data_IF_320813386659
#
_entry.id   IF_320813386659
#
_cell.length_a   1.000
_cell.length_b   1.000
_cell.length_c   1.000
_cell.angle_alpha   90.00
_cell.angle_beta   90.00
_cell.angle_gamma   90.00
#
_symmetry.space_group_name_H-M   'P 1'
#
loop_
_entity.id
_entity.type
_entity.pdbx_description
1 polymer ?
#
# COMPACT_ATOMS: atom_id res chain seq x y z
N UNK A 1 -8.73 4.60 -11.88
CA UNK A 1 -8.86 5.10 -13.28
C UNK A 1 -7.31 5.48 -13.60
N UNK A 2 -6.65 5.12 -14.70
CA UNK A 2 -5.40 5.74 -15.53
C UNK A 2 -6.17 6.89 -16.06
N UNK A 3 -5.05 8.13 -15.93
CA UNK A 3 -4.97 9.30 -16.60
C UNK A 3 -4.55 8.86 -18.13
N UNK A 4 -5.51 9.22 -19.02
CA UNK A 4 -5.46 9.32 -20.91
C UNK A 4 -3.75 10.04 -20.81
N UNK A 5 -3.12 9.33 -21.06
CA UNK A 5 -1.73 9.92 -21.68
C UNK A 5 -2.03 10.45 -22.81
N UNK A 6 -0.97 11.38 -23.15
CA UNK A 6 -1.07 11.34 -24.95
C UNK A 6 -0.35 9.90 -25.38
N UNK A 7 -0.44 9.53 -26.99
CA UNK A 7 0.75 8.83 -27.42
C UNK A 7 2.00 9.03 -27.31
N UNK A 8 2.17 9.90 -27.75
CA UNK A 8 3.91 10.46 -27.04
C UNK A 8 4.31 10.15 -25.75
N UNK A 9 3.76 9.90 -24.71
CA UNK A 9 3.70 9.91 -23.42
C UNK A 9 3.93 8.51 -22.84
N UNK A 10 2.69 8.21 -23.99
CA UNK A 10 2.89 6.19 -23.63
C UNK A 10 3.82 5.78 -24.60
N UNK A 11 4.20 5.64 -25.51
CA UNK A 11 5.49 5.68 -26.54
C UNK A 11 7.03 5.74 -26.17
N UNK A 12 6.74 7.06 -25.13
CA UNK A 12 7.79 7.55 -24.35
C UNK A 12 8.16 5.95 -23.32
N UNK A 13 6.90 6.42 -22.35
CA UNK A 13 7.22 5.26 -21.38
C UNK A 13 7.14 4.25 -21.26
N UNK A 14 6.35 3.02 -22.60
CA UNK A 14 6.55 2.06 -22.99
C UNK A 14 7.52 1.31 -23.13
N UNK A 15 8.48 2.77 -24.13
CA UNK A 15 10.22 2.08 -24.71
C UNK A 15 10.91 2.19 -23.68
N UNK A 16 10.77 2.92 -22.42
CA UNK A 16 11.51 2.79 -21.13
C UNK A 16 10.94 1.44 -20.20
N UNK A 17 9.61 1.09 -20.01
CA UNK A 17 9.54 -0.13 -19.27
C UNK A 17 9.86 -1.34 -20.07
N UNK A 18 10.08 -1.14 -21.26
CA UNK A 18 10.08 -2.65 -22.26
C UNK A 18 11.92 -2.46 -21.79
N UNK A 19 12.68 -1.66 -22.07
CA UNK A 19 13.96 -1.73 -21.54
C UNK A 19 14.45 -2.41 -20.60
N UNK A 20 13.30 -1.72 -19.46
CA UNK A 20 13.87 -2.14 -18.35
C UNK A 20 13.78 -3.76 -17.99
N UNK A 21 12.37 -4.32 -18.71
CA UNK A 21 11.72 -5.51 -18.43
C UNK A 21 13.23 -6.71 -19.11
N UNK A 22 13.68 -6.15 -20.47
CA UNK A 22 14.46 -6.64 -21.15
C UNK A 22 15.56 -6.84 -20.44
N UNK A 23 16.34 -5.83 -19.86
CA UNK A 23 17.96 -5.64 -18.98
C UNK A 23 17.57 -6.20 -17.72
N UNK A 24 17.14 -5.70 -16.79
CA UNK A 24 16.64 -6.08 -15.71
C UNK A 24 15.97 -6.94 -14.89
N UNK A 25 15.52 -7.98 -15.32
CA UNK A 25 14.45 -8.85 -15.54
C UNK A 25 15.18 -10.20 -14.34
N UNK A 26 15.90 -9.76 -13.51
CA UNK A 26 16.51 -10.62 -12.60
C UNK A 26 15.60 -9.68 -11.62
N UNK A 27 15.72 -8.91 -11.29
CA UNK A 27 15.36 -8.07 -10.08
C UNK A 27 13.69 -8.15 -9.93
N UNK A 28 12.75 -9.04 -11.04
CA UNK A 28 11.79 -9.37 -10.86
C UNK A 28 11.85 -10.81 -9.88
N UNK A 29 11.21 -10.55 -8.85
CA UNK A 29 10.11 -11.84 -7.51
C UNK A 29 9.49 -12.85 -8.12
N UNK A 30 9.73 -13.70 -8.51
CA UNK A 30 8.81 -14.59 -8.97
C UNK A 30 7.50 -15.22 -7.69
N UNK A 31 6.69 -14.92 -7.62
CA UNK A 31 5.72 -15.99 -6.35
C UNK A 31 6.29 -17.26 -6.40
N UNK A 32 6.19 -18.23 -4.97
CA UNK A 32 5.76 -19.43 -4.88
C UNK A 32 5.02 -19.99 -6.06
N UNK A 33 5.03 -21.04 -6.21
CA UNK A 33 4.06 -21.91 -7.11
C UNK A 33 3.34 -20.98 -8.32
N UNK A 34 4.39 -20.82 -9.27
CA UNK A 34 3.95 -19.46 -10.48
C UNK A 34 3.31 -20.02 -11.15
N UNK A 35 2.98 -21.43 -11.58
CA UNK A 35 2.29 -21.94 -12.23
C UNK A 35 0.86 -22.07 -11.44
N UNK A 36 0.28 -22.04 -10.44
CA UNK A 36 -1.03 -22.13 -9.79
C UNK A 36 -1.31 -20.35 -9.78
N UNK A 37 -0.67 -19.28 -10.01
CA UNK A 37 -0.97 -17.91 -10.03
C UNK A 37 -1.65 -17.82 -11.02
N UNK A 38 -2.70 -16.80 -11.09
CA UNK A 38 -3.34 -15.84 -12.16
C UNK A 38 -2.82 -14.36 -12.02
N UNK A 39 -2.16 -14.46 -13.31
CA UNK A 39 -1.57 -13.05 -13.37
C UNK A 39 -2.21 -12.25 -14.59
N UNK A 40 -2.07 -11.32 -14.39
CA UNK A 40 -2.28 -9.69 -15.06
C UNK A 40 -1.52 -8.70 -15.44
N UNK A 41 -2.31 -7.82 -16.49
CA UNK A 41 -1.65 -6.49 -17.10
C UNK A 41 -2.11 -5.51 -17.04
N UNK A 42 -2.14 -4.27 -16.74
CA UNK A 42 -2.47 -3.32 -17.33
C UNK A 42 -1.62 -2.87 -18.88
N UNK A 43 -1.98 -2.21 -19.75
CA UNK A 43 -1.73 -1.58 -20.93
C UNK A 43 -1.42 -0.42 -21.01
N UNK A 44 -1.03 0.66 -21.71
CA UNK A 44 -0.91 2.34 -21.52
C UNK A 44 -2.31 2.27 -22.27
N UNK A 45 -2.68 1.87 -23.16
CA UNK A 45 -4.20 2.48 -23.06
C UNK A 45 -5.29 1.53 -22.20
N UNK A 46 -4.70 1.60 -20.66
CA UNK A 46 -5.88 0.94 -19.85
C UNK A 46 -6.69 0.03 -19.95
N UNK A 47 -6.55 -1.17 -21.05
CA UNK A 47 -7.29 -2.30 -21.12
C UNK A 47 -6.44 -3.23 -20.10
N UNK A 48 -7.45 -3.83 -19.50
CA UNK A 48 -6.74 -4.56 -18.19
C UNK A 48 -6.85 -6.23 -18.81
N UNK A 49 -5.83 -7.03 -19.00
CA UNK A 49 -5.58 -8.72 -19.25
C UNK A 49 -5.77 -9.45 -18.05
N UNK A 50 -6.15 -10.09 -18.17
CA UNK A 50 -6.34 -11.15 -16.97
C UNK A 50 -6.44 -12.61 -17.15
N UNK A 51 -6.51 -13.43 -16.27
CA UNK A 51 -7.05 -14.92 -16.35
C UNK A 51 -5.73 -15.35 -17.71
N UNK A 52 -4.15 -14.63 -16.80
CA UNK A 52 -2.81 -15.45 -17.27
C UNK A 52 -2.33 -16.63 -16.49
N UNK A 53 -1.42 -17.41 -16.95
CA UNK A 53 -0.75 -18.15 -16.31
C UNK A 53 0.78 -18.35 -16.73
N UNK A 54 1.76 -18.56 -15.85
CA UNK A 54 3.28 -18.84 -16.76
C UNK A 54 3.66 -19.88 -15.57
N UNK A 55 4.13 -21.14 -16.66
CA UNK A 55 4.58 -22.21 -16.26
C UNK A 55 6.38 -21.92 -15.55
N UNK A 56 6.92 -21.05 -15.83
CA UNK A 56 8.31 -20.38 -14.96
C UNK A 56 8.22 -18.83 -15.30
N UNK A 57 9.22 -18.49 -14.62
CA UNK A 57 9.42 -16.79 -14.82
C UNK A 57 10.00 -16.30 -15.97
N UNK A 58 11.35 -17.06 -17.13
CA UNK A 58 11.32 -16.95 -18.46
C UNK A 58 10.23 -16.74 -19.49
N UNK A 59 9.05 -17.52 -19.12
CA UNK A 59 7.80 -17.12 -19.92
C UNK A 59 7.38 -15.68 -19.54
N UNK A 60 6.67 -15.32 -18.20
CA UNK A 60 6.52 -14.39 -17.83
C UNK A 60 7.58 -13.10 -18.00
N UNK A 61 8.38 -13.30 -18.47
CA UNK A 61 9.54 -12.18 -19.08
C UNK A 61 9.59 -11.93 -20.20
N UNK A 62 9.79 -12.97 -21.60
CA UNK A 62 8.87 -12.80 -22.47
C UNK A 62 7.36 -11.97 -22.76
N UNK A 63 6.83 -12.45 -22.06
CA UNK A 63 5.48 -11.34 -22.06
C UNK A 63 5.72 -10.29 -21.84
N UNK A 64 6.22 -10.30 -20.53
CA UNK A 64 6.45 -8.31 -19.95
C UNK A 64 7.20 -7.61 -21.18
N UNK A 65 7.92 -8.42 -21.84
CA UNK A 65 9.26 -7.84 -23.02
C UNK A 65 7.88 -7.08 -24.02
N UNK A 66 7.42 -8.35 -24.33
CA UNK A 66 6.52 -8.08 -26.02
C UNK A 66 5.67 -7.40 -25.73
N UNK A 67 4.60 -7.19 -24.38
CA UNK A 67 3.83 -6.65 -24.21
C UNK A 67 3.76 -4.98 -23.65
N UNK A 68 5.23 -4.74 -22.90
CA UNK A 68 5.69 -3.66 -22.26
C UNK A 68 4.55 -3.33 -21.37
N UNK A 69 3.96 -3.45 -20.17
CA UNK A 69 2.61 -3.11 -19.94
C UNK A 69 3.18 -2.02 -18.73
N UNK A 70 1.96 -0.78 -18.79
CA UNK A 70 2.07 0.05 -17.57
C UNK A 70 2.21 -0.23 -16.17
N UNK A 71 1.61 -1.35 -15.56
CA UNK A 71 1.73 -2.17 -14.89
C UNK A 71 1.16 -3.54 -14.33
N UNK A 72 1.69 -4.81 -13.98
CA UNK A 72 1.89 -5.95 -13.58
C UNK A 72 1.21 -6.31 -12.26
N UNK A 73 0.29 -7.62 -12.42
CA UNK A 73 -0.59 -8.18 -11.54
C UNK A 73 -0.38 -9.32 -11.19
N UNK A 74 0.06 -10.12 -9.90
CA UNK A 74 -0.32 -11.30 -9.54
C UNK A 74 -1.02 -11.98 -8.48
N UNK A 75 -2.05 -13.17 -8.27
CA UNK A 75 -2.96 -13.66 -7.68
C UNK A 75 -2.26 -13.72 -6.36
N UNK A 76 -2.78 -13.05 -5.14
CA UNK A 76 -2.31 -13.67 -3.71
C UNK A 76 -2.79 -15.49 -3.61
N UNK A 77 -4.01 -15.31 -4.16
CA UNK A 77 -4.45 -16.88 -4.49
C UNK A 77 -3.79 -17.84 -5.48
N UNK A 78 -3.65 -18.68 -5.09
CA UNK A 78 -3.30 -20.17 -5.42
C UNK A 78 -4.65 -21.05 -5.95
N UNK A 79 -4.22 -21.50 -7.63
CA UNK A 79 -5.71 -22.22 -7.62
C UNK A 79 -5.48 -23.35 -8.50
N UNK A 80 -6.24 -24.30 -8.51
CA UNK A 80 -5.90 -25.09 -9.50
C UNK A 80 -5.85 -24.90 -11.10
N UNK A 81 -6.72 -24.32 -11.51
CA UNK A 81 -6.58 -23.73 -13.12
C UNK A 81 -6.85 -22.38 -12.95
N UNK A 82 -5.55 -21.87 -13.14
CA UNK A 82 -5.53 -20.18 -12.91
C UNK A 82 -6.20 -19.08 -13.88
N UNK A 83 -6.33 -19.84 -15.12
CA UNK A 83 -6.58 -18.92 -16.55
C UNK A 83 -7.90 -18.59 -16.40
N UNK A 84 -8.84 -19.93 -15.06
CA UNK A 84 -10.49 -20.28 -15.68
C UNK A 84 -11.28 -18.52 -14.99
N UNK A 85 -12.43 -18.77 -15.30
CA UNK A 85 -13.31 -17.36 -14.53
C UNK A 85 -12.97 -17.57 -12.93
N UNK A 86 -13.41 -16.62 -11.97
CA UNK A 86 -13.15 -16.64 -10.59
C UNK A 86 -13.96 -17.85 -9.89
N UNK A 87 -15.16 -17.67 -10.64
CA UNK A 87 -16.12 -19.26 -9.75
C UNK A 87 -15.74 -20.85 -10.14
N UNK A 88 -14.33 -20.66 -11.30
CA UNK A 88 -13.69 -22.44 -11.90
C UNK A 88 -12.47 -22.05 -11.72
N UNK A 89 -12.21 -21.31 -10.59
CA UNK A 89 -10.62 -21.41 -10.89
C UNK A 89 -10.07 -22.93 -10.11
N UNK A 90 -11.20 -23.05 -8.55
CA UNK A 90 -10.91 -23.64 -7.62
C UNK A 90 -9.72 -23.45 -6.83
N UNK A 91 -9.94 -22.91 -5.96
CA UNK A 91 -8.85 -21.87 -4.73
C UNK A 91 -8.56 -22.67 -3.86
N UNK A 92 -7.24 -22.93 -3.84
CA UNK A 92 -6.54 -23.98 -3.00
C UNK A 92 -6.19 -22.94 -1.47
N UNK A 93 -5.81 -21.86 -1.70
CA UNK A 93 -5.17 -20.99 -0.52
C UNK A 93 -4.93 -19.99 -1.12
N UNK A 94 -4.54 -18.62 -0.16
CA UNK A 94 -3.89 -17.47 -0.43
C UNK A 94 -2.66 -16.91 0.71
N UNK A 95 -1.72 -16.28 -0.36
CA UNK A 95 -1.17 -15.34 0.69
C UNK A 95 -1.74 -14.52 1.93
N UNK A 96 -1.13 -14.33 2.93
CA UNK A 96 -1.51 -12.91 3.78
C UNK A 96 -1.07 -11.74 3.51
N UNK A 97 -1.63 -10.86 3.04
CA UNK A 97 -1.72 -9.41 2.35
C UNK A 97 -2.01 -8.40 2.92
N UNK A 98 -0.98 -7.41 3.46
CA UNK A 98 -1.61 -6.09 4.26
C UNK A 98 -1.01 -5.11 3.08
N UNK A 99 -2.11 -4.06 2.97
CA UNK A 99 -1.61 -2.72 2.38
C UNK A 99 -1.71 -1.46 3.49
N UNK A 100 -0.99 -0.97 3.24
CA UNK A 100 -0.55 0.75 3.99
C UNK A 100 -0.04 1.60 3.01
N UNK A 101 -1.30 2.50 2.59
CA UNK A 101 -1.36 3.29 1.60
C UNK A 101 -1.09 5.02 2.35
N UNK A 102 -0.44 5.49 1.64
CA UNK A 102 -0.40 7.23 2.35
C UNK A 102 -2.02 8.17 2.42
N UNK A 103 -2.77 7.31 1.60
CA UNK A 103 -4.27 8.20 1.16
C UNK A 103 -4.87 8.19 2.44
N UNK A 104 -4.86 6.70 3.49
CA UNK A 104 -5.08 5.98 4.50
C UNK A 104 -5.02 6.92 5.83
N UNK A 105 -3.68 7.11 5.59
CA UNK A 105 -2.77 8.23 6.88
C UNK A 105 -3.65 9.71 6.75
N UNK A 106 -4.33 10.23 6.05
CA UNK A 106 -4.82 11.57 6.29
C UNK A 106 -3.70 12.91 6.88
N UNK A 107 -2.15 12.59 5.98
CA UNK A 107 -1.55 13.29 6.76
C UNK A 107 -1.61 15.31 6.61
N UNK A 108 -1.66 15.68 7.63
CA UNK A 108 -1.85 17.01 7.02
C UNK A 108 -1.34 17.74 6.52
N UNK A 109 -0.10 17.29 5.93
CA UNK A 109 1.37 18.17 4.67
C UNK A 109 0.66 17.89 3.31
N UNK A 110 -0.26 16.60 3.25
CA UNK A 110 -0.92 16.31 1.72
C UNK A 110 -1.19 17.28 1.10
N UNK A 111 -2.17 18.44 1.28
CA UNK A 111 -1.96 19.53 0.65
C UNK A 111 -1.68 20.16 -0.02
N UNK A 112 0.15 19.90 0.49
CA UNK A 112 1.44 21.21 -0.19
C UNK A 112 1.71 20.47 -1.24
N UNK A 113 1.50 19.26 -1.18
CA UNK A 113 2.25 18.33 -2.43
C UNK A 113 1.51 17.15 -3.29
N UNK A 114 0.26 17.98 -3.13
CA UNK A 114 -0.84 17.12 -4.23
C UNK A 114 -0.92 18.28 -5.37
N UNK A 115 -1.77 17.53 -6.36
CA UNK A 115 -1.98 17.99 -7.35
C UNK A 115 -3.50 17.55 -7.94
N UNK A 116 -4.46 18.23 -8.73
CA UNK A 116 -5.54 17.94 -8.79
C UNK A 116 -5.21 17.52 -10.67
N UNK A 117 -5.32 16.55 -11.38
CA UNK A 117 -5.03 16.47 -12.76
C UNK A 117 -6.76 16.32 -13.68
N UNK A 118 -6.71 17.05 -14.32
CA UNK A 118 -8.22 16.87 -15.00
C UNK A 118 -7.95 15.46 -16.03
N UNK A 119 -8.43 14.53 -15.97
CA UNK A 119 -8.61 13.08 -17.02
C UNK A 119 -8.84 13.11 -17.92
N UNK A 120 -9.83 14.56 -19.12
CA UNK A 120 -10.25 14.37 -20.45
C UNK A 120 -9.10 15.08 -21.23
N UNK A 121 -8.92 16.71 -20.50
CA UNK A 121 -7.65 17.38 -21.05
C UNK A 121 -5.98 17.13 -20.34
N UNK A 122 -6.05 16.93 -19.30
CA UNK A 122 -4.47 16.55 -19.06
C UNK A 122 -4.07 18.08 -17.63
N UNK A 123 -4.99 18.94 -17.77
CA UNK A 123 -4.81 20.63 -17.20
C UNK A 123 -4.39 19.78 -15.93
N UNK A 124 -3.45 20.46 -14.94
CA UNK A 124 -2.98 20.36 -13.79
C UNK A 124 -3.81 21.88 -12.87
N UNK A 125 -4.52 21.37 -11.40
CA UNK A 125 -3.74 22.59 -10.47
C UNK A 125 -3.53 21.98 -9.17
N UNK A 126 -3.52 23.19 -8.73
CA UNK A 126 -3.02 22.69 -6.59
C UNK A 126 -3.67 22.66 -5.94
N UNK A 127 -5.28 23.21 -6.59
CA UNK A 127 -6.22 22.81 -5.54
C UNK A 127 -7.52 22.20 -5.83
N UNK A 128 -8.20 21.71 -5.40
CA UNK A 128 -9.27 21.13 -5.88
C UNK A 128 -10.18 21.94 -6.54
N UNK A 129 -10.80 21.22 -7.25
CA UNK A 129 -11.84 21.87 -8.22
C UNK A 129 -12.81 20.97 -8.70
N UNK A 130 -14.31 21.54 -8.55
CA UNK A 130 -15.38 20.50 -8.60
C UNK A 130 -15.33 20.39 -10.30
N UNK A 131 -14.93 21.11 -11.34
CA UNK A 131 -14.48 20.86 -12.58
C UNK A 131 -13.53 21.43 -13.07
N UNK A 132 -12.87 21.52 -14.50
CA UNK A 132 -12.28 21.56 -15.23
C UNK A 132 -12.18 22.76 -15.17
N UNK A 133 -10.77 23.91 -15.58
CA UNK A 133 -11.21 25.74 -15.82
C UNK A 133 -11.39 25.43 -17.33
N UNK A 134 -10.43 24.30 -17.89
CA UNK A 134 -10.24 24.55 -19.84
C UNK A 134 -11.66 23.90 -20.25
N UNK A 135 -11.69 22.79 -19.84
CA UNK A 135 -12.20 21.66 -20.76
C UNK A 135 -13.86 21.13 -19.94
N UNK A 136 -14.24 22.28 -18.95
CA UNK A 136 -15.56 21.72 -17.97
C UNK A 136 -15.59 20.59 -17.46
N UNK A 137 -14.86 19.51 -17.54
CA UNK A 137 -14.88 18.28 -17.47
C UNK A 137 -15.12 18.25 -16.00
N UNK A 138 -15.53 16.96 -15.34
CA UNK A 138 -15.54 16.77 -13.90
C UNK A 138 -15.22 15.59 -13.17
N UNK A 139 -14.60 14.98 -14.17
CA UNK A 139 -13.39 13.82 -13.44
C UNK A 139 -12.06 14.57 -13.31
N UNK A 140 -11.78 14.46 -12.28
CA UNK A 140 -10.76 15.20 -11.33
C UNK A 140 -9.64 13.93 -10.96
N UNK A 141 -8.79 13.71 -11.11
CA UNK A 141 -7.59 12.81 -10.23
C UNK A 141 -6.81 13.53 -9.41
N UNK A 142 -6.51 12.89 -7.84
CA UNK A 142 -5.48 13.59 -7.52
C UNK A 142 -4.40 13.31 -7.81
N UNK A 143 -3.35 13.22 -7.80
CA UNK A 143 -1.80 12.91 -7.67
C UNK A 143 -1.33 13.58 -6.53
N UNK A 144 -0.54 12.90 -6.11
CA UNK A 144 0.41 12.95 -4.82
C UNK A 144 2.27 12.83 -4.96
N UNK A 145 2.74 13.71 -4.64
CA UNK A 145 4.39 13.67 -4.62
C UNK A 145 4.55 13.28 -3.06
N UNK A 146 4.86 12.17 -2.46
CA UNK A 146 4.98 11.87 -1.34
C UNK A 146 6.55 12.74 -0.72
N UNK A 147 6.08 13.04 0.51
CA UNK A 147 7.17 14.32 1.35
C UNK A 147 8.23 13.73 2.36
N UNK A 148 9.07 14.28 2.65
CA UNK A 148 9.96 12.97 3.64
C UNK A 148 8.84 12.84 5.10
N UNK A 149 8.04 13.56 5.62
CA UNK A 149 7.08 13.09 6.46
C UNK A 149 6.11 12.19 6.20
N UNK A 150 5.56 12.23 5.41
CA UNK A 150 4.89 11.21 4.43
C UNK A 150 5.32 9.74 4.81
N UNK A 151 6.94 9.76 3.95
CA UNK A 151 7.92 8.65 4.26
C UNK A 151 7.81 7.93 5.37
N UNK A 152 8.01 8.76 6.17
CA UNK A 152 8.39 8.46 7.55
C UNK A 152 7.33 7.67 8.64
N UNK A 153 5.86 8.58 8.20
CA UNK A 153 4.51 8.06 8.79
C UNK A 153 4.25 6.96 7.99
N UNK A 154 4.36 6.65 6.98
CA UNK A 154 4.28 4.99 6.08
C UNK A 154 5.08 4.14 6.68
N UNK A 155 6.38 4.65 6.94
CA UNK A 155 7.24 3.30 7.71
C UNK A 155 6.50 2.96 9.09
N UNK A 156 6.96 4.13 9.67
CA UNK A 156 6.02 4.18 11.09
C UNK A 156 4.66 3.60 11.54
N UNK A 157 3.34 3.43 10.26
CA UNK A 157 2.55 2.74 10.66
C UNK A 157 2.81 1.34 9.77
N UNK A 158 3.87 1.00 8.86
CA UNK A 158 3.93 -0.58 8.50
C UNK A 158 5.22 -0.78 9.74
N UNK A 159 5.81 -0.48 10.66
CA UNK A 159 6.05 -0.81 11.79
C UNK A 159 5.41 -1.29 12.62
N UNK A 160 4.34 -0.21 12.95
CA UNK A 160 3.00 -0.76 13.89
C UNK A 160 2.52 -2.28 13.32
N UNK A 161 1.97 -2.65 12.22
CA UNK A 161 1.56 -3.68 11.75
C UNK A 161 2.99 -4.86 12.20
N UNK A 162 3.92 -4.94 11.53
CA UNK A 162 4.77 -5.67 11.65
C UNK A 162 5.17 -6.13 13.76
N UNK A 163 4.83 -5.30 14.33
CA UNK A 163 4.47 -5.05 15.96
C UNK A 163 3.26 -6.41 16.32
N UNK A 164 2.09 -6.11 15.41
CA UNK A 164 0.99 -7.14 15.34
C UNK A 164 1.11 -8.33 14.99
N UNK A 165 2.09 -8.08 13.61
CA UNK A 165 2.41 -9.43 13.42
C UNK A 165 3.16 -10.51 14.17
N UNK A 166 4.42 -9.93 14.76
CA UNK A 166 5.11 -10.61 15.82
C UNK A 166 4.50 -10.73 17.23
N UNK A 167 4.23 -10.18 17.57
CA UNK A 167 3.97 -9.86 19.43
C UNK A 167 2.61 -10.68 18.78
N UNK A 168 1.41 -10.45 18.47
CA UNK A 168 0.08 -10.77 18.78
C UNK A 168 -0.42 -12.01 17.75
N UNK A 169 0.34 -12.68 16.60
CA UNK A 169 0.36 -13.74 15.73
C UNK A 169 1.41 -14.68 15.87
N UNK A 170 2.68 -13.96 16.20
CA UNK A 170 3.85 -15.18 16.87
C UNK A 170 4.41 -15.11 14.66
N UNK A 171 4.05 -14.50 14.18
CA UNK A 171 4.98 -14.97 12.86
C UNK A 171 6.58 -14.18 12.81
N UNK A 172 8.05 -15.06 12.64
CA UNK A 172 8.48 -14.58 13.12
C UNK A 172 9.23 -13.85 11.55
N UNK A 173 10.04 -12.75 12.05
CA UNK A 173 10.72 -11.52 11.09
C UNK A 173 11.27 -12.30 9.63
N UNK A 174 11.07 -13.61 9.77
CA UNK A 174 11.91 -14.32 7.89
C UNK A 174 10.63 -14.98 7.25
N UNK A 175 9.44 -14.60 7.52
CA UNK A 175 8.27 -14.76 7.76
C UNK A 175 7.19 -13.73 7.19
N UNK A 176 8.38 -12.49 7.28
CA UNK A 176 7.50 -10.93 6.65
C UNK A 176 8.22 -10.43 5.58
N UNK A 177 7.88 -10.01 4.79
CA UNK A 177 8.35 -9.79 3.11
C UNK A 177 7.66 -7.88 3.03
N UNK A 178 8.61 -7.22 3.57
CA UNK A 178 8.03 -5.60 3.02
C UNK A 178 8.67 -5.05 1.78
N UNK A 179 7.18 -5.13 1.15
CA UNK A 179 7.65 -4.10 -0.42
C UNK A 179 7.23 -2.71 -0.02
N UNK A 180 7.91 -1.98 -0.80
CA UNK A 180 7.14 -0.61 -1.18
C UNK A 180 6.82 -0.74 -2.38
N UNK A 181 5.19 0.14 -2.37
CA UNK A 181 4.57 -0.69 -3.55
C UNK A 181 4.49 -0.19 -5.15
N UNK A 182 5.93 0.80 -5.03
CA UNK A 182 6.22 1.48 -5.88
C UNK A 182 5.20 2.86 -6.32
N UNK A 183 4.59 3.26 -5.07
CA UNK A 183 4.02 4.92 -5.30
C UNK A 183 4.02 5.46 -4.22
N UNK A 184 2.99 5.49 -3.18
CA UNK A 184 2.81 6.07 -1.72
C UNK A 184 2.40 4.65 -0.96
N UNK A 185 3.06 3.90 -0.95
CA UNK A 185 2.54 2.97 0.16
C UNK A 185 3.64 2.00 0.34
N UNK A 186 3.15 0.81 1.36
CA UNK A 186 3.94 -0.46 1.39
C UNK A 186 3.02 -1.82 1.57
N UNK A 187 3.19 -2.29 0.76
CA UNK A 187 2.30 -3.75 0.75
C UNK A 187 3.24 -5.30 1.35
N UNK A 188 2.74 -5.65 2.64
CA UNK A 188 3.31 -6.60 3.86
C UNK A 188 2.43 -8.27 2.93
N UNK A 189 3.84 -8.91 2.76
CA UNK A 189 3.42 -10.54 2.74
C UNK A 189 3.46 -11.16 3.51
N UNK A 190 2.86 -12.56 4.15
CA UNK A 190 2.90 -13.04 4.57
C UNK A 190 2.70 -14.49 3.69
N UNK A 191 4.24 -14.80 3.14
CA UNK A 191 4.21 -15.94 2.40
C UNK A 191 4.03 -17.20 2.99
N UNK A 192 3.72 -18.64 2.57
CA UNK A 192 3.90 -20.15 2.66
C UNK A 192 3.75 -20.07 4.51
N UNK A 193 2.43 -19.34 4.75
CA UNK A 193 2.04 -19.25 6.32
C UNK A 193 0.81 -20.56 6.68
N UNK A 194 0.72 -20.58 7.97
CA UNK A 194 -0.76 -21.49 8.47
C UNK A 194 -1.65 -20.58 8.14
N UNK A 195 -1.57 -19.38 7.62
CA UNK A 195 -2.83 -18.38 7.58
C UNK A 195 -3.04 -18.75 6.08
N UNK A 196 -2.73 -19.53 5.31
CA UNK A 196 -3.14 -19.40 3.56
C UNK A 196 -4.24 -19.98 3.68
N UNK A 197 -4.95 -20.89 4.66
CA UNK A 197 -6.07 -21.50 4.46
C UNK A 197 -7.33 -20.64 4.93
N UNK A 198 -7.25 -19.20 5.50
CA UNK A 198 -8.62 -18.27 6.36
C UNK A 198 -8.86 -18.23 4.76
N UNK A 199 -9.97 -18.25 4.87
CA UNK A 199 -11.28 -17.84 4.24
C UNK A 199 -11.46 -16.22 4.52
N UNK A 200 -12.05 -15.30 3.38
CA UNK A 200 -12.32 -13.85 3.53
C UNK A 200 -12.82 -13.76 5.10
N UNK A 201 -14.01 -14.72 5.30
CA UNK A 201 -14.51 -13.91 6.91
C UNK A 201 -13.21 -13.89 8.13
N UNK A 202 -12.76 -15.28 7.99
CA UNK A 202 -11.61 -15.30 9.15
C UNK A 202 -10.14 -13.93 8.68
N UNK A 203 -10.24 -13.63 7.50
CA UNK A 203 -9.29 -12.46 7.58
C UNK A 203 -10.07 -11.27 7.41
N UNK A 204 -11.13 -11.09 7.44
CA UNK A 204 -12.03 -9.73 8.02
C UNK A 204 -11.82 -9.83 9.68
N UNK A 205 -12.20 -10.71 10.46
CA UNK A 205 -12.00 -11.06 11.92
C UNK A 205 -10.48 -10.53 11.88
N UNK A 206 -9.38 -11.11 11.60
CA UNK A 206 -8.16 -10.98 11.82
C UNK A 206 -8.21 -8.99 11.41
N UNK A 207 -8.30 -8.97 10.37
CA UNK A 207 -8.03 -7.24 9.89
C UNK A 207 -8.88 -6.49 11.24
N UNK A 208 -10.12 -6.76 11.46
CA UNK A 208 -10.74 -5.98 13.03
C UNK A 208 -9.94 -5.97 14.10
N UNK A 209 -8.86 -6.98 14.05
CA UNK A 209 -8.42 -7.31 15.21
C UNK A 209 -7.13 -6.33 15.22
N UNK A 210 -6.84 -6.41 13.99
CA UNK A 210 -5.25 -5.39 13.88
C UNK A 210 -5.74 -4.24 13.71
N UNK A 211 -7.20 -3.59 12.98
CA UNK A 211 -7.75 -1.81 13.12
C UNK A 211 -7.80 -1.51 14.06
N UNK A 212 -8.20 -2.72 15.34
CA UNK A 212 -8.92 -2.19 16.79
C UNK A 212 -10.40 -2.32 16.65
N UNK A 213 -11.14 -2.40 15.69
CA UNK A 213 -12.39 -2.57 15.85
C UNK A 213 -13.15 -3.66 16.35
N UNK A 214 -14.21 -3.30 17.44
CA UNK A 214 -14.89 -4.12 17.76
C UNK A 214 -14.27 -4.31 19.45
N UNK A 215 -13.25 -3.70 19.79
CA UNK A 215 -12.51 -3.76 20.72
C UNK A 215 -13.17 -3.69 21.96
N UNK A 216 -13.95 -4.07 23.21
CA UNK A 216 -14.94 -4.10 24.31
C UNK A 216 -14.50 -4.09 25.29
N UNK A 217 -14.37 -3.58 26.17
CA UNK A 217 -14.22 -3.37 27.71
C UNK A 217 -14.03 -5.10 28.28
N UNK A 218 -14.65 -5.37 28.25
CA UNK A 218 -14.09 -7.67 28.51
C UNK A 218 -12.95 -8.41 27.58
N UNK A 219 -12.49 -7.20 26.67
CA UNK A 219 -11.45 -8.05 26.19
C UNK A 219 -9.88 -7.29 27.02
N UNK A 220 -10.27 -6.39 27.81
CA UNK A 220 -9.23 -5.91 28.75
C UNK A 220 -9.62 -6.29 30.18
N UNK A 221 -10.56 -7.08 30.41
CA UNK A 221 -10.80 -7.94 31.73
C UNK A 221 -11.52 -6.71 32.53
N UNK A 222 -12.57 -5.97 31.89
CA UNK A 222 -13.69 -4.75 32.20
C UNK A 222 -14.77 -5.75 32.23
N UNK A 223 -15.55 -5.63 33.04
CA UNK A 223 -16.79 -6.54 33.20
C UNK A 223 -17.85 -6.04 33.70
N UNK A 224 -19.30 -5.72 33.35
CA UNK A 224 -19.97 -5.40 33.73
C UNK A 224 -20.93 -6.10 35.04
N UNK A 225 -21.52 -5.74 36.06
CA UNK A 225 -22.15 -5.83 37.25
C UNK A 225 -23.26 -5.62 37.45
N UNK A 226 -23.97 -5.76 38.23
CA UNK A 226 -25.46 -5.41 38.77
C UNK A 226 -25.21 -3.93 39.24
N UNK A 227 -24.72 -3.69 39.48
CA UNK A 227 -23.88 -2.30 40.75
C UNK A 227 -22.75 -1.54 39.90
N UNK A 228 -22.88 -2.04 38.85
CA UNK A 228 -21.53 -0.97 37.98
C UNK A 228 -20.44 -1.52 36.99
N UNK A 229 -19.27 -2.01 37.60
CA UNK A 229 -17.83 -2.94 36.78
C UNK A 229 -17.48 -3.89 37.84
N UNK A 230 -16.44 -4.84 37.52
CA UNK A 230 -15.53 -5.19 38.23
C UNK A 230 -14.06 -5.91 36.88
N UNK A 231 -13.04 -5.66 37.71
CA UNK A 231 -12.11 -6.18 36.80
C UNK A 231 -12.10 -7.50 37.25
N UNK A 232 -11.61 -8.63 35.59
CA UNK A 232 -11.15 -9.56 36.11
C UNK A 232 -9.93 -9.96 34.98
N UNK A 233 -8.66 -9.86 35.99
CA UNK A 233 -7.73 -10.38 34.90
C UNK A 233 -7.54 -12.07 34.90
N UNK A 234 -6.75 -12.39 33.67
CA UNK A 234 -6.11 -13.98 34.19
C UNK A 234 -5.17 -13.93 34.70
N UNK A 235 -4.95 -15.05 35.48
CA UNK A 235 -3.69 -15.29 36.58
C UNK A 235 -2.18 -15.51 35.36
N UNK A 236 -2.20 -14.90 34.47
CA UNK A 236 -1.30 -14.79 33.40
C UNK A 236 -1.08 -12.99 33.43
N UNK A 237 -1.76 -12.45 33.64
CA UNK A 237 -1.42 -10.72 33.51
C UNK A 237 -2.10 -10.49 32.44
N UNK A 238 -1.78 -9.06 31.92
CA UNK A 238 -1.93 -8.25 30.93
C UNK A 238 -0.96 -8.60 29.70
N UNK A 239 -0.30 -9.27 29.38
CA UNK A 239 0.83 -9.72 29.14
C UNK A 239 0.87 -10.14 27.31
N UNK A 240 -0.42 -10.13 26.57
CA UNK A 240 -0.49 -10.26 25.17
C UNK A 240 -1.38 -9.54 24.58
N UNK A 241 -1.68 -9.04 23.45
CA UNK A 241 -2.73 -9.03 22.53
C UNK A 241 -3.32 -7.31 22.90
N UNK A 242 -4.36 -7.23 23.07
CA UNK A 242 -5.05 -5.81 22.79
C UNK A 242 -4.64 -5.38 24.42
N UNK A 243 -4.59 -6.25 25.09
CA UNK A 243 -4.57 -5.98 26.54
C UNK A 243 -3.23 -5.42 27.01
N UNK A 244 -2.04 -5.88 26.92
CA UNK A 244 -0.83 -5.02 26.74
C UNK A 244 -1.10 -3.76 26.12
N UNK A 245 -1.29 -3.78 24.75
CA UNK A 245 -1.75 -2.11 24.37
C UNK A 245 -2.57 -1.16 24.94
N UNK A 246 -3.16 -1.68 25.29
CA UNK A 246 -3.72 -0.95 26.15
C UNK A 246 -3.68 -0.40 27.43
N UNK A 247 -3.04 -1.60 28.27
CA UNK A 247 -2.15 -1.10 29.05
C UNK A 247 -1.18 0.05 29.13
N UNK A 248 -0.14 -0.32 28.18
CA UNK A 248 0.67 0.27 27.72
C UNK A 248 0.45 1.83 27.67
N UNK A 249 -1.04 2.54 27.03
CA UNK A 249 -1.71 3.77 26.30
C UNK A 249 -2.32 4.06 28.02
N UNK A 250 -2.64 3.59 28.33
CA UNK A 250 -2.70 3.84 29.65
C UNK A 250 -1.87 4.13 31.00
N UNK A 251 -0.40 3.76 30.23
CA UNK A 251 0.56 3.66 31.41
C UNK A 251 0.29 2.62 32.41
N UNK A 252 -0.82 1.63 32.15
CA UNK A 252 -0.50 0.94 33.14
C UNK A 252 0.25 -0.93 33.33
N UNK A 253 1.04 -0.19 34.92
CA UNK A 253 1.74 -1.75 34.41
C UNK A 253 0.92 -2.95 35.12
N UNK A 254 1.42 -4.46 34.12
CA UNK A 254 0.86 -5.34 34.35
C UNK A 254 0.15 -6.03 35.29
N UNK A 255 0.05 -5.84 36.53
CA UNK A 255 -0.87 -5.99 37.70
C UNK A 255 -1.82 -4.90 38.17
N UNK A 256 -1.78 -3.76 38.06
CA UNK A 256 -2.57 -2.85 38.61
C UNK A 256 -4.20 -2.69 38.69
N UNK A 257 -4.97 -3.31 38.90
CA UNK A 257 -6.02 -3.69 39.11
C UNK A 257 -7.04 -2.29 39.45
N UNK A 258 -6.55 -1.81 40.58
CA UNK A 258 -6.55 -0.67 41.54
C UNK A 258 -6.54 0.60 40.05
N UNK A 259 -5.52 0.86 39.48
CA UNK A 259 -4.98 1.44 38.38
C UNK A 259 -6.22 1.25 37.27
N UNK A 260 -6.78 0.80 36.50
CA UNK A 260 -7.49 0.70 36.06
C UNK A 260 -8.61 0.29 36.00
N UNK A 261 -8.98 0.52 37.51
CA UNK A 261 -10.80 0.45 38.43
C UNK A 261 -10.47 2.12 38.48
N UNK A 262 -9.57 2.79 38.74
CA UNK A 262 -9.64 4.31 38.75
C UNK A 262 -10.10 5.13 37.12
N UNK A 263 -9.05 4.77 36.22
CA UNK A 263 -9.79 4.75 35.27
C UNK A 263 -10.54 4.60 34.73
N UNK A 264 -11.76 3.54 33.99
CA UNK A 264 -12.53 3.73 34.39
C UNK A 264 -13.52 4.30 35.59
N UNK A 265 -13.57 4.75 36.34
CA UNK A 265 -14.38 5.82 37.09
C UNK A 265 -14.27 6.95 36.79
N UNK A 266 -13.25 7.86 36.49
CA UNK A 266 -12.56 8.89 35.93
C UNK A 266 -13.11 9.00 35.20
N UNK A 267 -13.31 8.57 33.84
CA UNK A 267 -13.57 8.03 32.21
C UNK A 267 -15.62 8.01 32.52
N UNK A 268 -16.33 8.40 33.72
CA UNK A 268 -17.24 8.53 33.97
C UNK A 268 -18.29 6.88 33.90
N UNK A 269 -17.32 5.30 34.37
CA UNK A 269 -17.92 4.56 34.45
C UNK A 269 -17.77 3.58 33.35
N UNK A 270 -18.33 2.14 33.40
CA UNK A 270 -18.61 1.26 32.24
C UNK A 270 -18.90 1.72 30.82
N UNK A 271 -20.13 2.46 30.42
CA UNK A 271 -20.59 2.49 29.55
C UNK A 271 -19.89 3.89 28.68
N UNK A 272 -19.24 5.07 29.71
CA UNK A 272 -18.15 5.86 28.92
C UNK A 272 -16.87 5.09 28.61
N UNK A 273 -16.32 4.75 29.53
CA UNK A 273 -15.22 3.65 29.38
C UNK A 273 -15.02 2.72 27.67
N UNK A 274 -16.16 2.39 27.93
CA UNK A 274 -16.71 1.28 26.08
C UNK A 274 -15.85 2.39 24.99
N UNK A 275 -17.03 3.59 24.77
CA UNK A 275 -16.36 4.81 24.16
C UNK A 275 -14.93 5.33 23.85
N UNK A 276 -14.58 5.48 25.24
CA UNK A 276 -13.17 6.22 24.94
C UNK A 276 -12.62 5.08 24.47
N UNK A 277 -12.23 3.71 25.15
CA UNK A 277 -11.60 2.36 24.76
C UNK A 277 -11.96 2.01 23.27
N UNK A 278 -12.77 2.25 22.27
CA UNK A 278 -13.46 2.38 21.37
C UNK A 278 -12.90 3.02 20.57
N UNK A 279 -12.92 4.25 20.69
CA UNK A 279 -11.64 5.75 20.59
C UNK A 279 -10.46 5.11 20.18
N UNK A 280 -9.58 4.71 21.75
CA UNK A 280 -8.37 4.71 21.82
C UNK A 280 -7.84 3.24 20.96
N UNK A 281 -8.49 2.60 20.87
CA UNK A 281 -8.40 1.12 20.01
C UNK A 281 -8.01 1.49 19.02
N UNK A 282 -8.91 2.46 17.88
CA UNK A 282 -8.76 2.61 16.32
C UNK A 282 -7.24 3.61 16.80
N UNK A 283 -7.15 4.21 17.49
CA UNK A 283 -5.74 5.18 17.61
C UNK A 283 -4.38 3.82 17.34
N UNK A 284 -4.36 2.83 18.49
CA UNK A 284 -3.83 2.04 18.90
C UNK A 284 -3.94 0.75 17.27
N UNK A 285 -4.90 0.84 16.74
CA UNK A 285 -4.91 0.00 15.76
C UNK A 285 -4.24 0.55 14.21
N UNK A 286 -3.96 -0.38 13.53
CA UNK A 286 -3.07 -0.30 12.32
C UNK A 286 -3.83 0.11 11.20
N UNK A 287 -3.61 1.16 10.84
CA UNK A 287 -4.40 1.69 9.01
C UNK A 287 -3.90 1.22 7.69
N UNK A 288 -4.89 0.28 7.80
CA UNK A 288 -4.33 -1.08 6.25
C UNK A 288 -5.87 -0.64 5.78
N UNK A 289 -5.50 -1.00 4.50
CA UNK A 289 -6.80 -1.61 3.41
C UNK A 289 -7.65 -2.36 3.57
N UNK A 290 -8.82 -3.08 4.38
CA UNK A 290 -9.37 -3.60 4.81
C UNK A 290 -9.79 -4.97 3.20
N UNK A 291 -10.12 -4.66 2.52
CA UNK A 291 -10.24 -5.19 1.06
C UNK A 291 -9.30 -6.21 0.79
N UNK A 292 -7.94 -5.42 0.46
CA UNK A 292 -6.82 -6.21 0.12
C UNK A 292 -6.34 -7.24 0.71
N UNK A 293 -6.85 -7.29 1.92
CA UNK A 293 -6.60 -8.65 3.10
C UNK A 293 -7.57 -9.66 3.01
N UNK A 294 -9.11 -9.21 2.90
CA UNK A 294 -10.00 -9.98 2.93
C UNK A 294 -10.42 -10.65 1.68
N UNK A 295 -9.71 -10.04 0.57
CA UNK A 295 -10.21 -10.75 -0.66
C UNK A 295 -9.02 -11.84 -1.11
N UNK A 296 -9.50 -12.63 -1.28
CA UNK A 296 -9.15 -14.03 -1.68
C UNK A 296 -8.45 -14.05 -2.72
N UNK A 297 -9.55 -13.42 -3.54
CA UNK A 297 -9.36 -13.62 -5.27
C UNK A 297 -8.60 -12.35 -5.82
N UNK A 298 -8.04 -11.68 -5.27
CA UNK A 298 -7.49 -10.11 -5.14
C UNK A 298 -6.13 -10.81 -6.13
N UNK A 299 -5.77 -10.10 -6.97
CA UNK A 299 -4.50 -9.32 -8.17
C UNK A 299 -3.97 -7.98 -7.48
N UNK A 300 -1.98 -8.39 -6.86
CA UNK A 300 -1.52 -7.70 -7.10
C UNK A 300 -0.42 -6.93 -7.41
N UNK A 301 -0.36 -5.86 -7.30
CA UNK A 301 1.09 -5.63 -7.79
C UNK A 301 1.99 -6.37 -7.85
N UNK A 302 2.65 -7.24 -9.19
CA UNK A 302 4.00 -7.93 -8.80
C UNK A 302 5.16 -7.27 -8.12
N UNK A 303 5.85 -7.70 -7.24
CA UNK A 303 7.69 -7.52 -6.79
C UNK A 303 8.55 -7.41 -8.03
N UNK A 304 8.94 -6.44 -7.81
CA UNK A 304 9.93 -6.50 -9.27
C UNK A 304 9.99 -5.50 -10.35
N UNK A 305 8.43 -4.90 -10.43
CA UNK A 305 7.51 -4.53 -11.67
C UNK A 305 7.35 -3.19 -11.23
N UNK A 306 7.61 -2.11 -12.91
CA UNK A 306 7.13 -0.77 -12.54
C UNK A 306 5.83 -0.29 -12.20
N UNK A 307 5.76 0.47 -11.28
CA UNK A 307 4.57 0.71 -10.89
C UNK A 307 4.15 2.42 -12.51
N UNK A 308 2.65 2.26 -13.10
CA UNK A 308 2.68 2.77 -14.13
C UNK A 308 1.68 4.34 -13.82
N UNK A 309 1.56 4.58 -12.62
CA UNK A 309 1.14 5.84 -11.89
C UNK A 309 2.60 6.33 -11.29
N UNK A 310 3.47 6.27 -11.29
CA UNK A 310 5.21 6.75 -10.55
C UNK A 310 5.95 6.52 -11.43
N UNK A 311 6.00 5.82 -12.20
CA UNK A 311 7.26 4.76 -12.93
C UNK A 311 8.72 4.25 -11.91
N UNK A 312 8.38 4.08 -10.69
CA UNK A 312 9.33 3.85 -9.84
C UNK A 312 8.77 1.54 -9.12
N UNK A 313 9.57 1.23 -9.05
CA UNK A 313 9.33 -0.09 -9.06
C UNK A 313 9.10 -0.63 -7.58
N UNK A 314 8.28 -1.67 -7.34
CA UNK A 314 7.81 -2.45 -6.14
C UNK A 314 9.17 -3.27 -5.98
N UNK A 315 9.42 -2.94 -4.76
CA UNK A 315 11.05 -3.24 -4.33
C UNK A 315 10.87 -3.86 -2.81
N UNK A 316 11.63 -4.79 -2.79
CA UNK A 316 11.44 -5.17 -1.48
C UNK A 316 12.51 -4.68 -0.59
N UNK A 317 12.21 -3.91 0.64
CA UNK A 317 12.94 -3.30 1.94
C UNK A 317 13.16 -4.31 2.75
N UNK A 318 15.05 -4.63 2.61
CA UNK A 318 15.55 -5.20 3.67
C UNK A 318 15.67 -4.82 4.83
N UNK A 319 15.98 -3.26 5.07
CA UNK A 319 15.27 -3.06 6.69
C UNK A 319 14.86 -1.81 6.16
N UNK A 320 14.00 -1.52 6.88
CA UNK A 320 12.73 -0.35 6.96
C UNK A 320 13.18 0.70 7.32
N UNK A 321 14.08 1.06 8.37
CA UNK A 321 14.52 2.18 8.99
C UNK A 321 15.41 3.16 8.38
N UNK A 322 16.34 1.77 7.60
CA UNK A 322 17.35 2.56 6.51
C UNK A 322 16.82 3.16 4.93
N UNK A 323 15.72 2.42 4.28
CA UNK A 323 15.30 2.25 3.07
C UNK A 323 15.06 3.36 2.81
N UNK A 324 15.62 3.77 1.19
CA UNK A 324 14.89 5.39 0.83
C UNK A 324 14.03 4.71 -0.57
N UNK A 325 12.52 4.63 -0.48
CA UNK A 325 12.07 4.26 -1.47
C UNK A 325 12.18 4.66 -2.44
N UNK A 326 12.56 6.57 -2.68
CA UNK A 326 12.45 7.61 -3.95
C UNK A 326 14.08 7.13 -4.20
N UNK A 327 15.04 6.31 -3.86
CA UNK A 327 16.21 6.26 -4.19
C UNK A 327 16.00 4.49 -4.69
N UNK A 328 15.69 3.90 -4.28
CA UNK A 328 15.93 2.74 -4.21
C UNK A 328 14.96 2.00 -5.25
N UNK A 329 13.70 2.57 -5.66
CA UNK A 329 12.73 2.14 -6.36
C UNK A 329 13.33 2.61 -7.85
N UNK A 330 13.69 3.36 -8.31
CA UNK A 330 14.50 4.29 -9.37
C UNK A 330 15.48 3.30 -10.18
N UNK A 331 14.86 2.56 -11.13
CA UNK A 331 15.49 2.21 -12.06
C UNK A 331 15.65 2.26 -13.41
N UNK A 332 15.26 3.25 -13.68
CA UNK A 332 14.97 3.67 -15.33
C UNK A 332 16.07 4.71 -15.74
N UNK A 333 16.57 4.32 -16.49
CA UNK A 333 17.70 5.12 -17.20
C UNK A 333 18.03 6.50 -17.33
N UNK A 334 19.24 7.26 -17.11
CA UNK A 334 18.98 8.63 -16.72
C UNK A 334 19.51 9.35 -17.99
N UNK A 335 19.72 9.05 -19.37
CA UNK A 335 19.50 10.06 -20.64
C UNK A 335 18.57 11.03 -20.09
N UNK A 336 19.38 12.04 -20.78
CA UNK A 336 18.84 13.51 -20.56
C UNK A 336 17.24 13.55 -22.09
N UNK A 337 16.22 14.19 -20.88
CA UNK A 337 15.11 14.29 -21.93
C UNK A 337 14.60 15.30 -21.93
N UNK A 338 13.46 15.92 -22.93
CA UNK A 338 13.05 16.85 -22.97
C UNK A 338 11.81 16.84 -22.53
N UNK A 339 10.76 17.71 -21.61
CA UNK A 339 9.46 17.61 -21.01
C UNK A 339 9.11 18.62 -20.68
N UNK A 340 7.77 18.65 -20.67
CA UNK A 340 6.82 20.39 -20.84
C UNK A 340 5.82 19.92 -19.43
N UNK A 341 6.86 20.57 -18.35
CA UNK A 341 6.27 20.76 -17.19
C UNK A 341 5.11 21.61 -17.04
N UNK A 342 3.75 21.11 -16.05
CA UNK A 342 2.57 21.74 -15.72
C UNK A 342 2.66 22.60 -14.32
N UNK A 343 4.07 22.24 -13.57
CA UNK A 343 3.51 22.78 -12.46
C UNK A 343 4.98 23.35 -12.05
N UNK A 344 5.00 23.82 -10.99
CA UNK A 344 6.48 24.19 -9.98
C UNK A 344 6.37 23.76 -9.08
N UNK A 345 7.60 22.40 -8.90
CA UNK A 345 6.95 21.97 -8.19
C UNK A 345 9.07 21.83 -7.39
N UNK A 346 9.39 20.98 -6.21
CA UNK A 346 10.69 20.42 -5.80
C UNK A 346 10.73 19.02 -5.86
N UNK A 347 11.36 18.31 -6.55
CA UNK A 347 11.39 16.80 -6.53
C UNK A 347 12.54 16.55 -5.73
N UNK A 348 12.51 15.45 -4.94
CA UNK A 348 13.34 14.67 -4.52
C UNK A 348 13.85 13.33 -5.21
N UNK A 349 14.13 12.71 -6.07
CA UNK A 349 14.52 11.33 -6.82
C UNK A 349 15.90 11.00 -7.28
N UNK A 350 16.02 9.52 -6.55
CA UNK A 350 17.58 9.12 -7.03
C UNK A 350 18.23 10.05 -6.62
N UNK A 351 18.49 10.21 -5.44
CA UNK A 351 19.43 11.02 -4.53
C UNK A 351 19.69 12.30 -5.11
N UNK A 352 19.02 13.19 -5.97
CA UNK A 352 18.98 14.03 -6.61
C UNK A 352 17.74 15.31 -6.44
N UNK A 353 18.31 16.38 -6.43
CA UNK A 353 17.06 17.62 -5.75
C UNK A 353 17.13 18.20 -7.25
N UNK A 354 15.81 18.37 -7.74
CA UNK A 354 15.27 19.33 -8.96
C UNK A 354 14.17 20.18 -8.37
N UNK A 355 14.90 21.25 -9.09
CA UNK A 355 13.67 22.71 -9.12
C UNK A 355 12.84 22.36 -10.39
N UNK A 356 11.37 22.66 -10.26
CA UNK A 356 10.85 22.16 -11.96
C UNK A 356 9.91 23.30 -12.65
N UNK A 357 10.40 23.98 -13.33
CA UNK A 357 9.20 24.89 -13.34
C UNK A 357 7.86 24.61 -14.10
N UNK A 358 7.05 25.30 -14.44
CA UNK A 358 5.95 25.47 -15.36
C UNK A 358 6.65 25.76 -16.94
N UNK A 359 7.27 25.02 -17.50
CA UNK A 359 8.39 25.50 -18.56
C UNK A 359 9.05 24.19 -18.92
N UNK A 360 9.27 24.25 -20.64
CA UNK A 360 10.40 23.34 -21.00
C UNK A 360 11.41 22.79 -19.89
N UNK A 361 11.69 21.38 -19.33
CA UNK A 361 12.86 21.01 -18.75
C UNK A 361 13.77 20.04 -19.28
N UNK A 362 14.82 20.18 -18.95
CA UNK A 362 15.75 18.74 -19.24
C UNK A 362 16.14 18.46 -17.95
N UNK A 363 15.53 16.67 -18.08
CA UNK A 363 15.13 16.01 -16.88
C UNK A 363 16.44 14.92 -17.34
N UNK A 364 16.73 14.09 -16.65
CA UNK A 364 17.00 12.24 -16.33
C UNK A 364 15.44 11.62 -17.07
N UNK A 365 15.61 10.66 -17.71
CA UNK A 365 14.47 9.87 -18.12
C UNK A 365 13.99 9.16 -16.97
N UNK A 366 14.48 8.87 -15.97
CA UNK A 366 13.84 8.27 -14.74
C UNK A 366 12.93 9.35 -14.05
N UNK A 367 13.64 10.57 -13.67
CA UNK A 367 12.59 12.12 -13.08
C UNK A 367 11.60 12.03 -14.43
N UNK A 368 11.79 12.30 -15.40
CA UNK A 368 10.92 13.21 -16.43
C UNK A 368 9.27 11.35 -16.93
N UNK A 369 9.94 10.44 -16.40
CA UNK A 369 8.94 9.04 -16.59
C UNK A 369 8.39 9.17 -15.00
N UNK A 370 8.85 9.42 -14.46
CA UNK A 370 8.21 10.31 -13.07
C UNK A 370 7.09 11.28 -13.09
N UNK A 371 7.62 12.38 -13.71
CA UNK A 371 6.54 13.43 -13.82
C UNK A 371 5.16 13.68 -14.60
N UNK A 372 5.66 12.62 -15.58
CA UNK A 372 4.42 12.01 -16.79
C UNK A 372 3.99 10.67 -15.95
N UNK A 373 4.08 10.18 -15.13
CA UNK A 373 2.71 9.28 -14.98
C UNK A 373 2.38 9.66 -14.09
N UNK A 374 3.03 10.63 -13.54
CA UNK A 374 2.11 11.68 -11.85
C UNK A 374 1.14 12.74 -13.18
N UNK A 375 1.17 12.45 -14.30
CA UNK A 375 0.20 13.30 -15.27
C UNK A 375 0.50 15.02 -14.92
N UNK A 376 1.73 15.54 -14.53
CA UNK A 376 2.42 16.82 -14.15
C UNK A 376 3.36 17.09 -15.57
N UNK A 377 3.57 16.53 -16.52
CA UNK A 377 4.79 17.10 -17.32
C UNK A 377 3.89 15.86 -18.83
N UNK A 378 4.35 16.44 -20.06
CA UNK A 378 3.96 16.01 -21.10
C UNK A 378 5.37 15.61 -21.85
N UNK A 379 5.82 14.51 -22.86
CA UNK A 379 6.80 14.24 -22.95
C UNK A 379 7.04 15.45 -24.28
N UNK A 380 7.77 15.82 -24.85
CA UNK A 380 8.79 16.55 -25.77
C UNK A 380 9.92 15.84 -26.81
N UNK A 381 9.25 15.65 -27.63
CA UNK A 381 10.32 14.89 -28.70
C UNK A 381 11.49 15.28 -29.24
#
# INVERSE_FOLDING_TARGET
MSLKTSSENSSFLKGLFREYYFKDSTSLVTPSMIEKREFGYMSFDSIMVRHLSFMNKRELIARLVQESPSDVYCSNGYYKFPTNSVQSKEWEGADLIFDIDLKDLNMPCSSEHSFYVCDQCGTCNVSFLNACTVCLGRKISRTTIPCRKCLISLKKETQRLIEFLHGDLGIADGNIEIFFSGNAGYHIHVPDSEFETLDSRARSDLVDYICGNGIMNESIGVRKSKNGFYIKFPKSGMVFGWRRRVASEFGINQSSISKLKRIVESSGGYGQFKEDLSTKAKLIGVRIDPHVTTDIHRIFRMPGTINGKSSLLKVKSTNLETFNPLDSACVLDDRQVYIRSKVNLKLYLHENYFRIKNSIERLPAYAAAYMICKGLADFIK
#
